data_IF_365822307540
#
_entry.id   IF_365822307540
#
_cell.length_a   1.000
_cell.length_b   1.000
_cell.length_c   1.000
_cell.angle_alpha   90.00
_cell.angle_beta   90.00
_cell.angle_gamma   90.00
#
_symmetry.space_group_name_H-M   'P 1'
#
loop_
_entity.id
_entity.type
_entity.pdbx_description
1 polymer ?
#
# COMPACT_ATOMS: atom_id res chain seq x y z
N UNK A 1 15.59 -0.94 -20.22
CA UNK A 1 17.47 -0.15 -20.95
C UNK A 1 18.04 -0.32 -18.92
N UNK A 2 19.09 -0.07 -19.27
CA UNK A 2 19.70 0.10 -17.74
C UNK A 2 20.07 1.20 -17.91
N UNK A 3 19.26 1.83 -16.52
CA UNK A 3 18.98 3.30 -16.42
C UNK A 3 17.78 4.14 -17.01
N UNK A 4 16.91 2.94 -17.87
CA UNK A 4 15.58 3.61 -18.03
C UNK A 4 14.44 4.03 -16.73
N UNK A 5 13.44 4.50 -16.96
CA UNK A 5 12.67 4.58 -15.97
C UNK A 5 11.74 3.12 -15.53
N UNK A 6 11.83 2.44 -14.01
CA UNK A 6 11.22 1.89 -13.82
C UNK A 6 9.38 1.58 -14.35
N UNK A 7 9.15 0.57 -14.95
CA UNK A 7 7.63 0.32 -15.06
C UNK A 7 6.24 1.02 -14.11
N UNK A 8 6.94 1.33 -12.89
CA UNK A 8 5.74 2.17 -12.18
C UNK A 8 6.15 3.38 -12.39
N UNK A 9 7.30 3.92 -12.93
CA UNK A 9 7.59 5.52 -13.12
C UNK A 9 7.16 5.48 -14.64
N UNK A 10 6.97 4.34 -15.40
CA UNK A 10 5.93 4.68 -16.84
C UNK A 10 4.65 4.65 -16.47
N UNK A 11 4.18 3.57 -15.72
CA UNK A 11 2.95 3.43 -15.53
C UNK A 11 2.44 4.84 -14.66
N UNK A 12 2.45 5.20 -13.50
CA UNK A 12 2.53 6.98 -13.45
C UNK A 12 2.42 7.82 -13.98
N UNK A 13 3.59 7.87 -15.53
CA UNK A 13 3.74 8.96 -16.33
C UNK A 13 2.26 8.70 -17.51
N UNK A 14 2.16 7.52 -17.83
CA UNK A 14 1.13 6.99 -18.67
C UNK A 14 -0.33 7.67 -18.17
N UNK A 15 -0.84 7.15 -16.69
CA UNK A 15 -1.85 7.45 -15.86
C UNK A 15 -2.25 9.43 -15.70
N UNK A 16 -0.73 9.73 -15.78
CA UNK A 16 -0.68 11.15 -15.46
C UNK A 16 -1.17 12.02 -16.57
N UNK A 17 -0.89 10.93 -18.24
CA UNK A 17 -0.83 11.79 -19.32
C UNK A 17 -2.63 11.50 -19.76
N UNK A 18 -2.98 10.39 -19.60
CA UNK A 18 -5.05 10.37 -19.53
C UNK A 18 -5.74 10.84 -18.95
N UNK A 19 -5.02 11.28 -17.15
CA UNK A 19 -5.49 12.30 -16.64
C UNK A 19 -5.69 13.85 -17.12
N UNK A 20 -4.63 14.25 -18.28
CA UNK A 20 -4.29 15.54 -19.06
C UNK A 20 -5.52 15.46 -19.90
N UNK A 21 -5.78 14.72 -20.36
CA UNK A 21 -6.13 14.56 -21.72
C UNK A 21 -8.31 15.14 -21.61
N UNK A 22 -8.50 14.66 -20.01
CA UNK A 22 -9.23 15.10 -19.57
C UNK A 22 -9.73 15.67 -17.69
N UNK A 23 -9.48 16.56 -17.99
CA UNK A 23 -8.94 17.51 -16.74
C UNK A 23 -9.87 17.30 -15.76
N UNK A 24 -11.40 17.38 -16.49
CA UNK A 24 -12.77 17.17 -15.22
C UNK A 24 -13.16 16.37 -15.19
N UNK A 25 -12.52 14.98 -15.87
CA UNK A 25 -12.71 13.59 -15.19
C UNK A 25 -12.08 12.82 -14.14
N UNK A 26 -12.82 11.88 -13.11
CA UNK A 26 -11.67 11.49 -12.02
C UNK A 26 -11.65 9.76 -12.95
N UNK A 27 -10.54 9.28 -12.28
CA UNK A 27 -10.93 8.12 -13.31
C UNK A 27 -9.87 6.92 -11.99
N UNK A 28 -11.27 5.57 -11.95
CA UNK A 28 -11.02 4.73 -11.36
C UNK A 28 -10.27 3.66 -11.76
N UNK A 29 -8.27 3.67 -11.51
CA UNK A 29 -7.85 2.57 -11.94
C UNK A 29 -7.87 1.17 -11.15
N UNK A 30 -8.14 0.52 -11.99
CA UNK A 30 -7.83 -1.00 -11.36
C UNK A 30 -6.75 -1.53 -11.93
N UNK A 31 -5.85 -2.17 -10.86
CA UNK A 31 -4.23 -2.81 -11.27
C UNK A 31 -4.07 -4.17 -10.47
N UNK A 32 -3.34 -5.21 -11.33
CA UNK A 32 -2.92 -6.17 -10.62
C UNK A 32 -1.94 -5.39 -9.26
N UNK A 33 -1.59 -6.90 -8.55
CA UNK A 33 -0.77 -6.57 -7.33
C UNK A 33 0.46 -5.92 -7.34
N UNK A 34 1.18 -6.07 -9.14
CA UNK A 34 2.01 -5.64 -9.67
C UNK A 34 2.25 -4.00 -9.25
N UNK A 35 1.47 -3.17 -9.56
CA UNK A 35 1.00 -2.12 -9.34
C UNK A 35 0.85 -1.48 -7.91
N UNK A 36 0.89 -2.28 -6.82
CA UNK A 36 0.03 -2.05 -6.03
C UNK A 36 1.12 -0.49 -4.91
N UNK A 37 2.19 -0.61 -5.52
CA UNK A 37 3.58 -0.04 -4.88
C UNK A 37 3.00 1.85 -5.79
N UNK A 38 1.85 1.82 -6.70
CA UNK A 38 1.06 2.99 -7.21
C UNK A 38 0.40 3.95 -5.94
N UNK A 39 0.02 3.00 -4.99
CA UNK A 39 -0.66 3.60 -4.36
C UNK A 39 0.19 4.34 -3.04
N UNK A 40 -0.48 5.91 -2.70
CA UNK A 40 0.46 6.85 -2.31
C UNK A 40 1.68 7.80 -3.35
N UNK A 41 1.42 7.43 -4.48
CA UNK A 41 1.63 8.52 -5.41
C UNK A 41 0.64 9.40 -6.02
N UNK A 42 1.31 10.24 -6.47
CA UNK A 42 0.47 11.69 -7.01
C UNK A 42 0.19 11.74 -8.30
N UNK A 43 -0.94 11.19 -8.58
CA UNK A 43 -1.82 11.10 -10.08
C UNK A 43 -2.77 11.88 -10.10
N UNK A 44 -2.69 12.92 -10.88
CA UNK A 44 -3.80 13.80 -11.38
C UNK A 44 -5.13 13.09 -11.21
N UNK A 45 -6.21 13.65 -10.99
CA UNK A 45 -7.52 12.92 -10.39
C UNK A 45 -7.85 11.54 -10.63
N UNK A 46 -7.07 10.68 -10.36
CA UNK A 46 -7.12 9.49 -10.03
C UNK A 46 -6.96 8.18 -8.85
N UNK A 47 -8.02 7.83 -8.72
CA UNK A 47 -8.02 6.41 -7.79
C UNK A 47 -7.53 5.04 -8.21
N UNK A 48 -6.19 4.80 -7.42
CA UNK A 48 -5.64 3.62 -8.18
C UNK A 48 -6.32 2.32 -6.69
N UNK A 49 -7.17 1.35 -7.31
CA UNK A 49 -7.67 0.23 -6.65
C UNK A 49 -6.24 -0.87 -7.25
N UNK A 50 -6.04 -1.47 -6.41
CA UNK A 50 -4.84 -2.57 -6.84
C UNK A 50 -5.00 -4.04 -5.39
N UNK A 51 -4.43 -5.17 -5.52
CA UNK A 51 -4.57 -6.49 -4.89
C UNK A 51 -3.10 -6.36 -3.76
N UNK A 52 -3.10 -6.13 -3.05
CA UNK A 52 -2.12 -6.60 -2.27
C UNK A 52 -1.73 -7.67 -1.87
N UNK A 53 -0.24 -7.88 -2.08
CA UNK A 53 -0.26 -9.82 -1.97
C UNK A 53 -0.10 -10.30 -0.54
N UNK A 54 -0.89 -11.15 0.08
CA UNK A 54 -0.95 -11.44 1.25
C UNK A 54 0.23 -11.92 2.09
N UNK A 55 1.10 -11.97 1.65
CA UNK A 55 2.55 -12.37 2.65
C UNK A 55 3.57 -10.78 2.56
N UNK A 56 2.83 -9.67 1.63
CA UNK A 56 3.62 -8.61 1.59
C UNK A 56 4.63 -8.14 3.33
N UNK A 57 5.77 -7.98 2.82
CA UNK A 57 6.37 -7.07 3.79
C UNK A 57 5.57 -5.43 3.98
N UNK A 58 5.03 -5.81 4.55
CA UNK A 58 4.70 -4.22 5.42
C UNK A 58 5.76 -3.75 6.82
N UNK A 59 5.96 -2.44 6.73
CA UNK A 59 6.60 -1.45 7.88
C UNK A 59 5.83 -0.73 8.06
N UNK A 60 6.15 -0.15 9.19
CA UNK A 60 5.67 1.07 9.72
C UNK A 60 6.51 2.50 8.83
N UNK A 61 5.70 3.55 9.11
CA UNK A 61 6.75 5.08 8.62
C UNK A 61 7.92 4.78 9.54
N UNK A 62 8.84 5.57 9.08
CA UNK A 62 10.00 5.71 9.40
C UNK A 62 10.02 6.94 10.90
N UNK A 63 10.66 6.65 11.98
CA UNK A 63 10.42 7.91 12.92
C UNK A 63 11.69 8.62 12.43
N UNK A 64 11.04 10.02 12.97
CA UNK A 64 12.48 10.93 13.30
C UNK A 64 13.65 10.33 13.60
N UNK A 65 15.02 10.64 12.23
CA UNK A 65 16.54 10.57 12.60
C UNK A 65 17.06 11.13 13.88
N UNK A 66 17.61 9.67 14.59
CA UNK A 66 18.49 10.48 15.61
C UNK A 66 19.65 11.27 15.39
N UNK A 67 20.63 12.09 15.33
CA UNK A 67 21.32 12.43 14.63
C UNK A 67 22.73 11.48 15.22
N UNK A 68 23.38 11.99 13.95
CA UNK A 68 24.62 11.12 14.31
C UNK A 68 24.74 9.72 14.74
N UNK A 69 24.27 8.82 14.17
CA UNK A 69 24.21 6.89 14.36
C UNK A 69 25.43 6.76 13.02
N UNK A 70 25.86 5.80 13.67
CA UNK A 70 27.36 4.90 12.88
C UNK A 70 26.22 4.12 11.76
N UNK A 71 26.83 4.41 10.49
CA UNK A 71 26.34 3.29 9.37
C UNK A 71 25.12 4.15 8.61
N UNK A 72 24.76 3.33 7.52
CA UNK A 72 23.71 3.41 6.75
C UNK A 72 22.15 3.84 7.54
N UNK A 73 21.91 5.61 7.58
CA UNK A 73 20.26 5.37 8.11
C UNK A 73 19.45 4.05 7.32
N UNK A 74 18.71 3.49 8.28
CA UNK A 74 17.41 2.93 8.13
C UNK A 74 16.78 3.57 7.01
N UNK A 75 16.22 2.99 6.02
CA UNK A 75 14.80 3.32 4.94
C UNK A 75 13.89 2.89 5.49
N UNK A 76 13.54 2.10 6.25
CA UNK A 76 12.35 1.67 6.33
C UNK A 76 11.68 1.56 7.98
N UNK A 77 11.05 2.25 9.07
CA UNK A 77 10.54 1.86 10.17
C UNK A 77 10.18 0.19 10.54
N UNK A 78 9.73 0.11 11.43
CA UNK A 78 9.49 -1.17 12.78
C UNK A 78 8.46 -2.09 11.63
N UNK A 79 8.82 -3.46 10.89
CA UNK A 79 8.48 -4.51 10.69
C UNK A 79 6.99 -4.75 11.12
N UNK A 80 5.77 -4.57 10.44
CA UNK A 80 4.99 -4.93 11.00
C UNK A 80 4.48 -6.30 10.54
N UNK A 81 3.30 -7.04 11.16
CA UNK A 81 2.55 -8.09 10.89
C UNK A 81 2.01 -8.10 9.38
N UNK A 82 2.41 -9.68 8.64
CA UNK A 82 2.28 -9.66 7.31
C UNK A 82 0.64 -9.55 6.76
N UNK A 83 -0.49 -9.22 6.49
CA UNK A 83 -1.65 -9.01 5.67
C UNK A 83 -2.27 -10.55 6.18
N UNK A 84 -1.79 -11.47 5.50
CA UNK A 84 -2.33 -13.12 5.85
C UNK A 84 -2.17 -12.64 8.01
N UNK A 85 -1.12 -12.74 8.40
CA UNK A 85 -1.40 -12.87 9.72
C UNK A 85 -2.50 -11.92 10.29
N UNK A 86 -2.35 -10.74 9.94
CA UNK A 86 -3.83 -9.83 10.12
C UNK A 86 -5.23 -10.14 10.05
N UNK A 87 -5.23 -11.08 8.89
CA UNK A 87 -6.33 -11.28 8.59
C UNK A 87 -7.01 -12.79 9.68
N UNK A 88 -6.06 -13.16 9.90
CA UNK A 88 -6.40 -14.26 10.94
C UNK A 88 -6.31 -13.96 12.54
N UNK A 89 -5.79 -12.85 12.57
CA UNK A 89 -6.02 -11.96 14.12
C UNK A 89 -7.53 -11.36 13.88
N UNK A 90 -7.73 -10.85 12.83
CA UNK A 90 -8.92 -10.50 12.60
C UNK A 90 -10.56 -11.15 12.84
N UNK A 91 -10.16 -12.45 11.78
CA UNK A 91 -11.43 -13.37 12.29
C UNK A 91 -11.40 -13.72 13.43
N UNK A 92 -10.35 -14.05 14.36
CA UNK A 92 -10.50 -14.56 15.70
C UNK A 92 -11.20 -13.41 16.60
N UNK A 93 -10.68 -12.51 16.37
CA UNK A 93 -11.51 -11.45 17.00
C UNK A 93 -12.67 -11.23 16.66
N UNK A 94 -13.73 -11.69 15.51
CA UNK A 94 -14.68 -11.56 14.77
C UNK A 94 -15.24 -12.83 15.69
N UNK A 95 -14.94 -13.77 15.45
CA UNK A 95 -15.78 -15.17 15.97
C UNK A 95 -15.25 -14.85 17.60
N UNK A 96 -14.47 -14.85 18.06
CA UNK A 96 -14.78 -14.41 19.89
C UNK A 96 -16.09 -13.47 19.96
N UNK A 97 -16.06 -12.20 19.37
CA UNK A 97 -17.29 -11.15 19.51
C UNK A 97 -18.13 -11.52 19.35
N UNK A 98 -18.78 -12.38 18.31
CA UNK A 98 -20.10 -13.11 17.78
C UNK A 98 -20.80 -13.99 18.60
N UNK A 99 -19.25 -15.02 20.00
CA UNK A 99 -19.61 -15.98 20.28
C UNK A 99 -19.88 -16.01 21.87
N UNK A 100 -19.24 -14.40 22.13
CA UNK A 100 -19.57 -13.16 23.49
C UNK A 100 -21.60 -13.26 23.36
N UNK A 101 -21.63 -12.34 22.15
CA UNK A 101 -22.84 -12.00 22.03
C UNK A 101 -24.29 -13.25 21.71
N UNK A 102 -23.83 -14.78 21.26
CA UNK A 102 -24.81 -15.69 21.46
C UNK A 102 -24.74 -16.81 23.00
N UNK A 103 -23.82 -16.63 23.82
CA UNK A 103 -23.72 -16.90 25.20
C UNK A 103 -24.78 -15.98 26.26
N UNK A 104 -24.67 -15.15 25.71
CA UNK A 104 -25.69 -14.14 26.65
C UNK A 104 -27.06 -13.66 26.52
N UNK A 105 -27.78 -14.35 25.26
CA UNK A 105 -28.94 -14.48 25.19
C UNK A 105 -29.99 -15.72 25.58
#
# INVERSE_FOLDING_TARGET
KKNGPTLIELAQEMLAEVAQWLPERRFHCHCDGFYASLAGRDIPNTHITSRMRRDANIYDLLDKKRKKTRGRPRKKGKKLSSPNKNILRLQSLFLTANNVYMVSA
#
